data_IF_095677813163
#
_entry.id   IF_095677813163
#
_cell.length_a   1.000
_cell.length_b   1.000
_cell.length_c   1.000
_cell.angle_alpha   90.00
_cell.angle_beta   90.00
_cell.angle_gamma   90.00
#
_symmetry.space_group_name_H-M   'P 1'
#
loop_
_entity.id
_entity.type
_entity.pdbx_description
1 polymer ?
#
# COMPACT_ATOMS: atom_id res chain seq x y z
N UNK A 1 -6.45 -6.29 7.01
CA UNK A 1 -5.95 -6.62 5.53
C UNK A 1 -4.58 -6.77 5.48
N UNK A 2 -3.68 -7.59 4.67
CA UNK A 2 -2.31 -8.12 4.59
C UNK A 2 -1.78 -7.25 2.55
N UNK A 3 -1.02 -7.43 3.34
CA UNK A 3 0.19 -7.03 2.18
C UNK A 3 0.14 -8.01 0.83
N UNK A 4 -0.25 -7.85 -0.24
CA UNK A 4 -0.55 -8.54 -1.55
C UNK A 4 0.70 -8.41 -2.44
N UNK A 5 1.22 -9.80 -2.40
CA UNK A 5 1.82 -10.09 -3.89
C UNK A 5 1.43 -9.53 -5.02
N UNK A 6 1.88 -8.60 -5.96
CA UNK A 6 1.92 -8.57 -7.29
C UNK A 6 2.75 -8.74 -8.55
N UNK A 7 2.23 -8.67 -9.49
CA UNK A 7 3.38 -9.10 -10.77
C UNK A 7 4.72 -7.63 -11.10
N UNK A 8 4.06 -6.70 -10.60
CA UNK A 8 5.19 -5.84 -10.56
C UNK A 8 6.11 -5.58 -9.76
N UNK A 9 5.55 -5.87 -8.52
CA UNK A 9 6.94 -5.98 -6.92
C UNK A 9 8.24 -6.57 -7.76
N UNK A 10 8.84 -5.01 -6.92
CA UNK A 10 10.57 -4.94 -7.90
C UNK A 10 11.25 -4.70 -5.82
N UNK A 11 10.29 -4.07 -4.97
CA UNK A 11 11.10 -4.14 -3.54
C UNK A 11 10.25 -4.45 -2.59
N UNK A 12 10.86 -5.01 -1.48
CA UNK A 12 9.98 -5.46 -0.51
C UNK A 12 10.91 -4.38 0.92
N UNK A 13 9.59 -3.10 1.57
CA UNK A 13 10.10 -2.85 2.56
C UNK A 13 9.99 -3.39 4.13
N UNK A 14 11.03 -2.67 4.85
CA UNK A 14 11.01 -3.95 5.98
C UNK A 14 11.43 -5.01 5.95
N UNK A 15 12.09 -5.85 4.88
CA UNK A 15 12.27 -7.18 5.17
C UNK A 15 13.62 -7.52 5.87
N UNK A 16 13.32 -8.33 6.50
CA UNK A 16 14.40 -8.73 7.59
C UNK A 16 14.28 -7.71 8.84
N UNK A 17 13.31 -6.68 9.15
CA UNK A 17 13.02 -6.01 10.53
C UNK A 17 12.24 -6.72 11.01
N UNK A 18 12.71 -7.67 12.46
CA UNK A 18 11.94 -8.21 13.31
C UNK A 18 10.53 -7.56 13.76
N UNK A 19 11.16 -6.15 13.96
CA UNK A 19 9.51 -4.90 14.13
C UNK A 19 8.38 -4.71 13.31
N UNK A 20 8.72 -5.47 12.24
CA UNK A 20 7.92 -4.90 10.83
C UNK A 20 7.47 -6.44 9.81
N UNK A 21 6.30 -6.14 9.32
CA UNK A 21 5.80 -7.17 8.31
C UNK A 21 6.53 -6.56 7.07
N UNK A 22 6.95 -7.87 6.33
CA UNK A 22 7.56 -7.09 4.79
C UNK A 22 6.49 -6.30 3.89
N UNK A 23 6.69 -5.66 3.44
CA UNK A 23 5.55 -5.05 2.84
C UNK A 23 6.44 -5.24 1.33
N UNK A 24 5.46 -5.95 0.19
CA UNK A 24 6.14 -6.00 -0.78
C UNK A 24 5.29 -4.55 -1.63
N UNK A 25 6.24 -4.10 -2.52
CA UNK A 25 6.02 -3.09 -3.04
C UNK A 25 6.33 -2.88 -4.89
N UNK A 26 5.95 -1.90 -5.76
CA UNK A 26 6.34 -1.61 -6.87
C UNK A 26 7.45 -0.33 -6.30
N UNK A 27 8.39 -0.20 -6.47
CA UNK A 27 8.91 1.04 -6.50
C UNK A 27 9.27 1.42 -7.95
N UNK A 28 8.80 2.99 -8.27
CA UNK A 28 9.15 3.59 -9.78
C UNK A 28 10.46 4.18 -9.47
N UNK A 29 11.20 4.52 -10.72
CA UNK A 29 12.19 5.51 -10.89
C UNK A 29 12.37 6.91 -10.34
N UNK A 30 11.03 7.20 -9.71
CA UNK A 30 10.71 8.70 -9.38
C UNK A 30 10.54 8.34 -7.73
N UNK A 31 10.70 7.69 -7.55
CA UNK A 31 10.58 7.07 -5.52
C UNK A 31 8.77 6.81 -5.57
N UNK A 32 7.97 6.68 -6.14
CA UNK A 32 6.78 6.03 -5.86
C UNK A 32 6.79 5.03 -5.38
N UNK A 33 6.51 4.25 -4.52
CA UNK A 33 6.10 3.48 -3.70
C UNK A 33 4.75 2.89 -4.20
N UNK A 34 3.87 1.53 -4.42
CA UNK A 34 2.97 1.58 -4.73
C UNK A 34 3.07 0.28 -3.98
N UNK A 35 1.94 -0.10 -2.77
CA UNK A 35 1.13 -1.13 -2.20
C UNK A 35 0.14 -1.77 -2.53
N UNK A 36 -0.30 -2.97 -2.27
CA UNK A 36 -1.44 -3.80 -2.71
C UNK A 36 -1.90 -4.29 -1.29
N UNK A 37 -2.93 -4.16 -0.51
CA UNK A 37 -3.47 -4.43 0.58
C UNK A 37 -5.21 -5.79 -0.33
N UNK A 38 -5.25 -6.58 0.67
CA UNK A 38 -6.00 -7.56 0.29
C UNK A 38 -6.94 -7.51 1.64
N UNK A 39 -8.49 -6.82 1.51
CA UNK A 39 -9.23 -7.19 2.34
C UNK A 39 -9.77 -8.47 2.65
N UNK A 40 -10.19 -9.01 4.44
CA UNK A 40 -10.34 -10.00 4.38
C UNK A 40 -11.84 -9.95 4.33
N UNK A 41 -13.13 -11.29 4.51
CA UNK A 41 -14.76 -10.67 4.28
C UNK A 41 -15.59 -9.73 5.12
N UNK A 42 -15.08 -9.75 6.58
CA UNK A 42 -15.30 -8.82 7.78
C UNK A 42 -15.18 -7.67 6.98
N UNK A 43 -13.95 -7.56 6.70
CA UNK A 43 -12.89 -5.67 6.78
C UNK A 43 -13.79 -5.14 5.04
N UNK A 44 -14.42 -6.33 4.19
CA UNK A 44 -15.03 -5.62 2.94
C UNK A 44 -16.49 -5.47 3.23
N UNK A 45 -17.04 -6.30 4.10
CA UNK A 45 -18.28 -5.61 5.00
C UNK A 45 -17.83 -4.15 5.47
N UNK A 46 -17.63 -3.97 6.02
CA UNK A 46 -17.14 -2.82 7.38
C UNK A 46 -17.02 -1.44 6.47
N UNK A 47 -16.37 -1.64 5.31
CA UNK A 47 -15.89 -0.53 4.36
C UNK A 47 -17.39 -0.77 3.42
N UNK A 48 -17.50 -1.91 3.07
CA UNK A 48 -18.75 -1.47 2.50
C UNK A 48 -20.01 -1.08 3.14
N UNK A 49 -20.37 -1.22 4.27
CA UNK A 49 -21.39 -0.52 4.96
C UNK A 49 -21.24 1.08 5.51
N UNK A 50 -19.56 1.45 5.94
CA UNK A 50 -19.62 2.47 6.05
C UNK A 50 -18.70 3.60 4.94
N UNK A 51 -18.33 3.06 3.97
CA UNK A 51 -17.41 3.62 2.74
C UNK A 51 -16.33 4.40 3.64
N UNK A 52 -15.81 3.96 5.04
CA UNK A 52 -14.16 4.74 5.07
C UNK A 52 -13.43 4.29 5.12
N UNK A 53 -12.09 4.50 4.51
CA UNK A 53 -10.71 4.07 4.60
C UNK A 53 -10.25 4.75 5.64
N UNK A 54 -9.11 4.48 6.60
CA UNK A 54 -8.68 4.55 7.50
C UNK A 54 -6.92 4.76 7.47
N UNK A 55 -6.35 5.69 6.70
CA UNK A 55 -4.76 5.99 6.42
C UNK A 55 -3.85 6.09 7.50
N UNK A 56 -3.08 5.93 8.26
CA UNK A 56 -2.08 6.23 9.14
C UNK A 56 -0.81 6.24 8.64
N UNK A 57 0.25 7.56 7.98
CA UNK A 57 1.47 7.45 7.95
C UNK A 57 2.11 8.13 8.96
N UNK A 58 3.10 6.88 9.01
CA UNK A 58 4.78 7.44 9.87
C UNK A 58 5.56 8.45 9.00
N UNK A 59 5.58 9.19 9.37
CA UNK A 59 6.43 10.74 8.35
C UNK A 59 7.71 10.40 8.97
N UNK A 60 7.82 10.31 10.75
CA UNK A 60 8.94 9.88 10.98
C UNK A 60 9.25 12.03 11.37
N UNK A 61 8.41 12.94 11.55
CA UNK A 61 8.65 14.68 12.11
C UNK A 61 9.41 14.77 10.64
N UNK A 62 9.44 14.37 9.56
CA UNK A 62 9.24 15.39 7.85
C UNK A 62 7.72 15.37 7.56
N UNK A 63 8.27 16.31 6.44
CA UNK A 63 6.87 16.48 5.58
C UNK A 63 6.49 15.30 5.36
N UNK A 64 4.61 15.64 4.77
CA UNK A 64 4.23 13.95 4.55
C UNK A 64 4.13 14.13 3.35
N UNK A 65 4.47 13.36 2.74
CA UNK A 65 4.73 13.25 0.75
C UNK A 65 3.51 12.77 0.13
N UNK A 66 3.28 13.03 -0.74
CA UNK A 66 1.94 13.23 -1.50
C UNK A 66 1.53 11.56 -1.22
N UNK A 67 0.02 11.49 -1.22
CA UNK A 67 -0.32 9.90 -1.18
C UNK A 67 -1.49 9.98 -2.50
N UNK A 68 -1.78 8.93 -2.90
CA UNK A 68 -2.76 8.53 -3.55
C UNK A 68 -3.77 6.93 -3.21
N UNK A 69 -4.54 7.16 -2.60
CA UNK A 69 -5.51 5.79 -2.38
C UNK A 69 -6.63 5.91 -3.59
N UNK A 70 -6.40 4.42 -3.35
CA UNK A 70 -7.28 3.91 -4.96
C UNK A 70 -7.95 2.72 -4.77
N UNK A 71 -9.08 2.25 -5.66
CA UNK A 71 -9.46 0.69 -5.79
C UNK A 71 -8.88 0.40 -6.97
N UNK A 72 -8.70 1.31 -7.69
CA UNK A 72 -8.31 0.81 -9.29
C UNK A 72 -6.95 0.50 -9.70
N UNK A 73 -6.02 -0.62 -9.88
CA UNK A 73 -4.43 -0.89 -9.92
C UNK A 73 -3.75 0.08 -11.31
N UNK A 74 -4.69 0.55 -11.82
CA UNK A 74 -4.37 1.20 -13.00
C UNK A 74 -3.89 2.57 -12.79
N UNK A 75 -4.72 3.57 -11.90
CA UNK A 75 -4.52 4.53 -11.52
C UNK A 75 -2.94 5.13 -10.52
N UNK A 76 -2.46 3.96 -10.32
CA UNK A 76 -1.04 4.07 -9.35
C UNK A 76 0.03 3.36 -10.18
N UNK A 77 -0.25 1.98 -10.98
CA UNK A 77 0.76 1.27 -12.02
C UNK A 77 0.40 1.86 -13.32
N UNK A 78 1.36 2.83 -14.05
CA UNK A 78 1.41 3.40 -15.25
C UNK A 78 2.80 2.72 -15.68
N UNK A 79 2.34 1.54 -16.20
CA UNK A 79 3.44 0.61 -16.67
C UNK A 79 3.31 1.37 -18.43
N UNK A 80 4.72 1.98 -18.72
CA UNK A 80 4.78 2.50 -19.75
C UNK A 80 4.96 0.81 -20.75
#
# INVERSE_FOLDING_TARGET
>A
MKAKQFKEVNAVYGENQPEYYPLPAYKSEDGTAVFCFELDEEERKKIAETGELWVALRTFNQPLQPICVTVNKSDVLITQ
#
